data_IF_171541569139
#
_entry.id   IF_171541569139
#
_cell.length_a   1.000
_cell.length_b   1.000
_cell.length_c   1.000
_cell.angle_alpha   90.00
_cell.angle_beta   90.00
_cell.angle_gamma   90.00
#
_symmetry.space_group_name_H-M   'P 1'
#
loop_
_entity.id
_entity.type
_entity.pdbx_description
1 polymer ?
#
# COMPACT_ATOMS: atom_id res chain seq x y z
N UNK A 1 -14.37 -0.61 14.35
CA UNK A 1 -13.23 0.19 14.12
C UNK A 1 -13.79 0.85 12.74
N UNK A 2 -14.10 -0.15 11.61
CA UNK A 2 -14.50 0.04 10.71
C UNK A 2 -16.14 0.59 10.94
N UNK A 3 -17.21 0.50 11.92
CA UNK A 3 -18.57 0.69 12.47
C UNK A 3 -18.10 2.57 13.03
N UNK A 4 -16.76 2.32 13.46
CA UNK A 4 -16.90 4.06 14.72
C UNK A 4 -16.23 5.33 13.97
N UNK A 5 -16.01 4.51 12.53
CA UNK A 5 -15.40 5.56 11.30
C UNK A 5 -16.75 6.11 10.73
N UNK A 6 -17.98 5.36 10.61
CA UNK A 6 -18.96 6.07 10.01
C UNK A 6 -19.62 6.80 10.69
N UNK A 7 -19.67 8.05 10.47
CA UNK A 7 -20.48 8.91 11.13
C UNK A 7 -22.04 8.74 10.12
N UNK A 8 -23.07 8.71 11.05
CA UNK A 8 -24.37 8.36 10.53
C UNK A 8 -24.99 10.37 10.37
N UNK A 9 -24.39 11.26 9.52
CA UNK A 9 -24.92 12.12 8.78
C UNK A 9 -25.95 11.84 7.48
N UNK A 10 -26.86 11.68 7.19
CA UNK A 10 -27.67 12.03 5.91
C UNK A 10 -28.28 10.29 5.59
N UNK A 11 -28.91 9.96 4.58
CA UNK A 11 -29.49 8.48 4.76
C UNK A 11 -28.85 7.35 4.83
N UNK A 12 -29.36 6.37 5.71
CA UNK A 12 -28.93 5.03 6.13
C UNK A 12 -28.55 4.38 4.93
N UNK A 13 -27.31 3.62 5.20
CA UNK A 13 -26.45 2.88 4.07
C UNK A 13 -27.36 1.49 3.69
N UNK A 14 -27.95 1.49 2.61
CA UNK A 14 -28.47 0.23 1.82
C UNK A 14 -27.74 -0.94 2.18
N UNK A 15 -27.09 -0.82 1.71
CA UNK A 15 -25.60 -2.00 1.51
C UNK A 15 -24.94 -2.37 2.86
N UNK A 16 -24.94 -3.50 3.41
CA UNK A 16 -23.97 -3.59 4.04
C UNK A 16 -22.27 -3.23 4.52
N UNK A 17 -21.37 -2.65 4.94
CA UNK A 17 -20.55 -1.99 4.93
C UNK A 17 -19.52 -2.83 4.49
N UNK A 18 -19.78 -4.59 4.96
CA UNK A 18 -18.36 -5.55 4.88
C UNK A 18 -18.45 -5.78 3.25
N UNK A 19 -19.86 -6.06 2.84
CA UNK A 19 -19.95 -6.02 1.27
C UNK A 19 -19.58 -5.01 0.61
N UNK A 20 -19.61 -3.58 0.66
CA UNK A 20 -18.91 -2.89 0.04
C UNK A 20 -17.48 -2.77 -0.11
N UNK A 21 -17.07 -3.05 1.33
CA UNK A 21 -15.42 -3.13 1.45
C UNK A 21 -14.85 -3.95 0.87
N UNK A 22 -15.64 -5.51 0.68
CA UNK A 22 -15.32 -6.74 -0.35
C UNK A 22 -15.19 -6.25 -2.01
N UNK A 23 -16.57 -5.70 -2.13
CA UNK A 23 -16.23 -4.81 -3.63
C UNK A 23 -15.29 -4.32 -4.05
N UNK A 24 -14.72 -2.95 -3.56
CA UNK A 24 -13.71 -2.34 -3.98
C UNK A 24 -12.74 -3.32 -3.17
N UNK A 25 -12.30 -3.92 -2.81
CA UNK A 25 -11.15 -4.85 -2.70
C UNK A 25 -11.06 -6.37 -3.57
N UNK A 26 -12.32 -6.60 -4.40
CA UNK A 26 -12.59 -7.33 -5.45
C UNK A 26 -12.19 -6.29 -6.93
N UNK A 27 -12.34 -4.98 -6.79
CA UNK A 27 -11.68 -4.18 -8.00
C UNK A 27 -10.26 -4.13 -7.67
N UNK A 28 -10.08 -3.65 -6.70
CA UNK A 28 -8.59 -3.60 -6.51
C UNK A 28 -7.55 -4.75 -7.24
N UNK A 29 -8.02 -5.87 -6.08
CA UNK A 29 -7.11 -7.08 -6.02
C UNK A 29 -7.13 -7.77 -7.84
N UNK A 30 -8.34 -7.80 -8.25
CA UNK A 30 -8.68 -8.53 -9.91
C UNK A 30 -8.26 -7.37 -10.72
N UNK A 31 -7.92 -5.99 -10.66
CA UNK A 31 -8.01 -4.90 -11.69
C UNK A 31 -8.75 -4.57 -12.69
N UNK A 32 -9.75 -4.99 -12.12
CA UNK A 32 -11.21 -4.98 -13.31
C UNK A 32 -11.63 -3.66 -13.52
N UNK A 33 -12.44 -2.95 -14.01
CA UNK A 33 -13.26 -1.70 -14.17
C UNK A 33 -13.74 -2.32 -13.09
N UNK A 34 -14.70 -1.02 -12.66
CA UNK A 34 -15.75 -1.03 -12.25
C UNK A 34 -16.97 -1.32 -12.60
N UNK A 35 -17.45 -1.25 -13.75
CA UNK A 35 -19.02 -1.71 -14.43
C UNK A 35 -18.40 -3.40 -14.38
N UNK A 36 -17.24 -3.52 -14.67
CA UNK A 36 -16.97 -5.30 -14.31
C UNK A 36 -17.18 -6.19 -13.19
N UNK A 37 -17.86 -4.92 -12.30
CA UNK A 37 -18.00 -5.67 -11.07
C UNK A 37 -19.17 -6.84 -10.70
N UNK A 38 -18.84 -8.22 -10.28
CA UNK A 38 -19.77 -9.41 -10.40
C UNK A 38 -21.23 -8.75 -9.75
N UNK A 39 -22.22 -9.45 -9.95
CA UNK A 39 -23.98 -9.14 -9.53
C UNK A 39 -23.78 -9.64 -8.06
N UNK A 40 -22.97 -10.73 -7.57
CA UNK A 40 -22.93 -11.02 -6.28
C UNK A 40 -22.55 -9.87 -5.16
N UNK A 41 -21.81 -8.56 -5.55
CA UNK A 41 -21.68 -7.35 -4.42
C UNK A 41 -22.78 -6.45 -5.24
N UNK A 42 -22.57 -5.60 -4.32
CA UNK A 42 -23.51 -4.44 -4.45
C UNK A 42 -23.02 -3.76 -5.80
N UNK A 43 -24.57 -2.84 -6.45
CA UNK A 43 -24.47 -2.47 -7.81
C UNK A 43 -23.60 -1.50 -7.96
N UNK A 44 -22.04 -1.32 -9.10
CA UNK A 44 -21.18 -0.57 -9.01
C UNK A 44 -21.11 0.46 -8.98
N UNK A 45 -21.74 1.61 -9.27
CA UNK A 45 -22.38 3.23 -9.31
C UNK A 45 -22.17 2.82 -7.45
N UNK A 46 -22.92 1.82 -6.15
CA UNK A 46 -23.19 2.52 -5.50
C UNK A 46 -21.43 1.94 -4.45
N UNK A 47 -21.04 1.08 -5.09
CA UNK A 47 -19.45 0.63 -5.00
C UNK A 47 -18.52 1.65 -4.67
N UNK A 48 -18.56 2.19 -6.01
CA UNK A 48 -17.77 3.33 -6.59
C UNK A 48 -17.89 4.85 -5.96
N UNK A 49 -19.36 5.00 -5.22
CA UNK A 49 -19.63 6.14 -4.79
C UNK A 49 -19.23 5.90 -3.50
N UNK A 50 -19.41 4.81 -2.81
CA UNK A 50 -18.82 3.91 -1.22
C UNK A 50 -17.55 4.84 -1.26
N UNK A 51 -16.52 4.26 -2.62
CA UNK A 51 -15.17 4.07 -2.48
C UNK A 51 -14.81 5.62 -2.50
N UNK A 52 -15.73 6.32 -3.27
CA UNK A 52 -15.38 7.81 -3.49
C UNK A 52 -15.53 8.78 -2.13
N UNK A 53 -16.75 8.72 -1.59
CA UNK A 53 -16.44 9.39 -0.07
C UNK A 53 -15.84 9.06 0.81
N UNK A 54 -15.36 7.59 0.68
CA UNK A 54 -14.56 6.88 1.94
C UNK A 54 -12.93 7.53 1.82
N UNK A 55 -12.59 8.11 0.43
CA UNK A 55 -11.45 8.58 -0.16
C UNK A 55 -11.19 9.74 0.50
N UNK A 56 -12.58 10.52 -0.35
CA UNK A 56 -12.02 12.05 0.21
C UNK A 56 -12.50 12.41 1.46
N UNK A 57 -12.56 11.43 2.52
CA UNK A 57 -13.11 11.61 3.93
C UNK A 57 -11.25 11.02 4.54
N UNK A 58 -10.49 10.64 3.88
CA UNK A 58 -9.50 10.29 4.35
C UNK A 58 -9.49 8.90 5.47
N UNK A 59 -10.91 8.32 4.94
CA UNK A 59 -10.87 7.05 5.83
C UNK A 59 -9.73 5.85 5.84
N UNK A 60 -9.39 5.41 4.05
CA UNK A 60 -8.47 4.45 4.27
C UNK A 60 -6.97 5.15 4.98
N UNK A 61 -6.57 5.70 5.15
CA UNK A 61 -5.47 6.61 5.37
C UNK A 61 -5.61 6.19 7.37
N UNK A 62 -7.04 6.57 7.59
CA UNK A 62 -6.94 6.48 8.95
C UNK A 62 -7.23 4.96 9.71
N UNK A 63 -7.42 4.04 8.93
CA UNK A 63 -7.82 2.94 8.87
C UNK A 63 -6.20 2.51 8.89
N UNK A 64 -5.10 3.08 7.85
CA UNK A 64 -3.45 1.78 7.75
C UNK A 64 -3.12 2.61 8.89
N UNK A 65 -3.80 4.10 9.93
CA UNK A 65 -3.01 4.47 10.90
C UNK A 65 -3.24 3.63 12.23
N UNK A 66 -4.44 3.11 12.42
CA UNK A 66 -5.26 2.10 13.75
C UNK A 66 -4.32 1.04 12.83
N UNK A 67 -4.32 0.57 12.25
CA UNK A 67 -3.66 -1.17 11.75
C UNK A 67 -2.45 -1.13 11.74
N UNK A 68 -1.65 -0.16 11.31
CA UNK A 68 -0.04 -0.23 11.93
C UNK A 68 0.14 0.01 13.24
N UNK A 69 -0.76 0.58 14.26
CA UNK A 69 -0.14 1.01 15.43
C UNK A 69 -0.26 -0.49 16.11
N UNK A 70 -1.30 -0.94 15.91
CA UNK A 70 -2.15 -2.81 15.97
C UNK A 70 -0.99 -3.49 16.25
N UNK A 71 -0.40 -3.60 14.56
CA UNK A 71 0.31 -4.20 14.13
C UNK A 71 1.88 -4.09 14.53
N UNK A 72 1.98 -2.85 14.66
CA UNK A 72 3.70 -2.69 15.51
C UNK A 72 3.32 -3.24 17.08
N UNK A 73 2.35 -2.81 18.04
CA UNK A 73 2.12 -3.38 19.39
C UNK A 73 2.06 -4.67 19.22
N UNK A 74 1.64 -5.62 18.22
CA UNK A 74 1.58 -7.34 18.52
C UNK A 74 3.12 -7.57 18.24
N UNK A 75 4.12 -6.83 17.79
CA UNK A 75 5.37 -6.63 17.35
C UNK A 75 6.02 -6.18 18.56
N UNK A 76 5.78 -5.65 19.40
CA UNK A 76 6.14 -5.51 20.80
C UNK A 76 6.80 -3.77 20.67
N UNK A 77 6.67 -3.55 19.47
CA UNK A 77 7.08 -1.89 19.37
C UNK A 77 6.21 -0.97 19.85
N UNK A 78 6.78 0.46 19.77
CA UNK A 78 6.37 1.56 19.89
C UNK A 78 4.86 1.84 18.99
N UNK A 79 3.89 2.59 19.22
CA UNK A 79 3.01 2.71 18.43
C UNK A 79 3.44 3.41 17.25
N UNK A 80 3.81 4.70 17.27
CA UNK A 80 4.56 5.22 16.27
C UNK A 80 5.95 4.98 16.06
N UNK A 81 6.62 5.36 14.84
CA UNK A 81 7.59 5.02 14.44
C UNK A 81 8.49 6.39 14.85
N UNK A 82 10.18 5.94 14.86
CA UNK A 82 10.80 6.84 14.74
C UNK A 82 11.84 7.10 13.86
N UNK A 83 11.67 5.86 13.42
CA UNK A 83 12.09 6.24 11.84
C UNK A 83 11.39 5.64 10.36
N UNK A 84 11.68 5.88 9.24
CA UNK A 84 11.06 5.84 7.88
C UNK A 84 12.22 4.99 6.81
N UNK A 85 11.20 4.50 5.85
CA UNK A 85 12.48 3.95 4.88
C UNK A 85 11.70 4.64 3.54
N UNK A 86 12.10 5.43 2.64
CA UNK A 86 11.35 6.22 1.24
C UNK A 86 12.68 5.55 0.23
N UNK A 87 11.36 5.16 -0.76
CA UNK A 87 12.05 4.92 -2.07
C UNK A 87 10.76 5.40 -3.32
N UNK A 88 10.97 4.96 -4.54
CA UNK A 88 10.13 4.95 -5.69
C UNK A 88 9.77 3.91 -6.44
N UNK A 89 8.98 3.89 -7.18
CA UNK A 89 8.30 2.83 -8.15
C UNK A 89 7.83 3.57 -9.04
N UNK A 90 8.30 3.32 -10.55
CA UNK A 90 7.89 3.76 -12.14
C UNK A 90 6.73 2.75 -12.13
N UNK A 91 5.67 3.12 -12.54
CA UNK A 91 4.49 2.02 -13.12
C UNK A 91 3.88 2.88 -14.80
N UNK A 92 4.03 1.84 -15.48
CA UNK A 92 3.18 2.60 -16.85
C UNK A 92 2.01 2.62 -16.62
N UNK A 93 1.67 3.85 -17.66
CA UNK A 93 -0.01 4.64 -17.42
C UNK A 93 -0.16 3.65 -18.65
N UNK A 94 -1.46 3.35 -18.04
CA UNK A 94 -2.55 2.90 -19.48
C UNK A 94 -3.17 4.47 -20.07
N UNK A 95 -3.57 4.04 -21.13
CA UNK A 95 -3.90 5.24 -21.97
C UNK A 95 -5.30 5.83 -21.34
N UNK A 96 -6.32 5.73 -20.61
CA UNK A 96 -6.73 6.32 -19.62
C UNK A 96 -6.26 7.31 -18.72
N UNK A 97 -5.23 7.09 -18.35
CA UNK A 97 -4.14 8.46 -17.41
C UNK A 97 -4.34 9.67 -18.24
N UNK A 98 -4.29 10.47 -17.27
CA UNK A 98 -4.19 11.71 -18.14
C UNK A 98 -2.65 12.12 -18.25
N UNK A 99 -2.45 12.93 -19.79
CA UNK A 99 -0.97 13.34 -20.43
C UNK A 99 -0.39 14.21 -19.17
N UNK A 100 -1.47 14.93 -18.71
CA UNK A 100 -1.09 16.38 -17.98
C UNK A 100 -0.62 15.60 -16.40
N UNK A 101 -0.62 14.48 -16.24
CA UNK A 101 -0.55 14.12 -14.49
C UNK A 101 0.53 12.43 -15.30
N UNK A 102 0.71 12.23 -16.08
CA UNK A 102 2.08 11.30 -16.49
C UNK A 102 3.05 12.07 -16.94
N UNK A 103 4.10 10.79 -17.13
CA UNK A 103 5.57 11.91 -17.79
C UNK A 103 6.20 10.59 -18.20
N UNK A 104 7.59 10.78 -18.85
CA UNK A 104 8.76 9.79 -19.64
C UNK A 104 9.61 10.15 -18.44
N UNK A 105 9.67 8.61 -17.79
CA UNK A 105 11.32 8.39 -17.05
C UNK A 105 12.38 7.91 -18.21
N UNK A 106 13.39 8.87 -18.37
CA UNK A 106 14.35 8.66 -19.67
C UNK A 106 15.19 7.22 -18.90
N UNK A 107 15.66 7.27 -17.73
CA UNK A 107 16.54 5.63 -17.39
C UNK A 107 15.60 4.13 -17.72
N UNK A 108 13.93 4.55 -17.10
CA UNK A 108 13.28 3.26 -17.38
C UNK A 108 13.05 3.26 -18.41
N UNK A 109 13.01 4.35 -19.65
CA UNK A 109 12.35 4.40 -20.95
C UNK A 109 10.54 3.92 -20.73
N UNK A 110 10.09 4.28 -19.86
CA UNK A 110 8.40 3.95 -19.17
C UNK A 110 7.70 5.89 -19.65
N UNK A 111 6.52 5.84 -19.81
CA UNK A 111 5.40 6.75 -19.59
C UNK A 111 4.68 6.45 -18.53
N UNK A 112 4.16 6.72 -17.70
CA UNK A 112 3.45 6.70 -16.59
C UNK A 112 3.56 7.65 -15.07
N UNK A 113 3.90 7.24 -14.28
CA UNK A 113 3.62 7.82 -12.47
C UNK A 113 4.90 7.13 -11.89
N UNK A 114 5.08 8.13 -11.29
CA UNK A 114 6.02 7.64 -9.98
C UNK A 114 5.25 7.49 -8.41
N UNK A 115 5.59 6.76 -8.26
CA UNK A 115 4.87 6.49 -6.67
C UNK A 115 6.29 6.18 -5.88
N UNK A 116 6.02 7.21 -5.01
CA UNK A 116 6.80 7.71 -3.81
C UNK A 116 6.17 7.17 -2.73
N UNK A 117 6.90 6.27 -1.79
CA UNK A 117 6.49 5.74 -0.49
C UNK A 117 7.08 6.10 0.40
N UNK A 118 6.73 6.22 1.85
CA UNK A 118 7.58 6.03 3.44
C UNK A 118 6.73 5.30 3.81
N UNK A 119 7.85 3.96 4.32
CA UNK A 119 7.33 3.39 5.10
C UNK A 119 8.25 3.09 6.18
N UNK A 120 7.57 2.17 7.54
CA UNK A 120 8.74 1.77 8.54
C UNK A 120 9.41 0.69 8.23
N UNK A 121 9.99 0.31 9.36
CA UNK A 121 10.73 -0.62 9.56
C UNK A 121 10.54 -2.07 9.05
N UNK A 122 8.89 -1.99 9.32
CA UNK A 122 8.53 -3.29 9.52
C UNK A 122 7.81 -3.21 7.89
N UNK A 123 7.80 -2.32 7.04
CA UNK A 123 7.35 -1.76 5.59
C UNK A 123 6.19 -1.91 5.84
N UNK A 124 5.42 -1.12 6.72
CA UNK A 124 3.95 -0.31 6.73
C UNK A 124 3.66 0.90 6.44
N UNK A 125 2.66 1.15 5.65
CA UNK A 125 2.76 2.51 4.98
C UNK A 125 2.98 3.46 5.83
N UNK A 126 3.45 4.49 5.84
CA UNK A 126 3.35 6.20 6.40
C UNK A 126 2.93 6.95 5.78
N UNK A 127 3.53 7.02 4.53
CA UNK A 127 2.78 8.09 3.51
C UNK A 127 3.38 7.76 2.19
N UNK A 128 2.32 8.03 1.29
CA UNK A 128 2.76 8.04 -0.27
C UNK A 128 2.00 9.19 -0.79
N UNK A 129 3.21 9.43 -2.24
CA UNK A 129 2.92 10.81 -2.90
C UNK A 129 2.86 9.53 -4.68
N UNK A 130 1.93 10.29 -5.31
CA UNK A 130 1.90 9.83 -6.73
C UNK A 130 2.14 11.56 -7.71
N UNK A 131 3.25 10.88 -8.46
CA UNK A 131 3.32 12.08 -9.91
C UNK A 131 3.88 11.54 -11.15
N UNK A 132 3.96 12.36 -11.80
CA UNK A 132 4.23 12.24 -12.91
C UNK A 132 5.80 11.31 -13.33
N UNK A 133 6.05 10.22 -13.91
CA UNK A 133 6.86 9.65 -13.85
C UNK A 133 8.45 10.43 -14.28
N UNK A 134 8.45 11.44 -14.98
CA UNK A 134 9.36 12.74 -14.79
C UNK A 134 9.83 13.44 -13.56
N UNK A 135 9.34 13.28 -12.44
CA UNK A 135 9.65 14.29 -11.71
C UNK A 135 10.58 13.24 -10.99
N UNK A 136 11.43 14.21 -10.48
CA UNK A 136 12.94 13.24 -9.68
C UNK A 136 12.18 12.11 -8.15
N UNK A 137 13.02 11.38 -8.39
CA UNK A 137 13.07 10.56 -6.42
C UNK A 137 13.01 11.93 -5.04
N UNK A 138 13.89 12.41 -5.41
CA UNK A 138 14.32 13.72 -4.67
C UNK A 138 13.40 14.75 -4.37
N UNK A 139 12.27 15.22 -5.86
CA UNK A 139 11.08 16.13 -5.66
C UNK A 139 10.30 15.49 -4.96
N UNK A 140 10.02 13.95 -5.32
CA UNK A 140 9.05 13.26 -4.63
C UNK A 140 9.17 13.43 -3.29
N UNK A 141 10.03 13.21 -2.88
CA UNK A 141 10.27 12.87 -0.99
C UNK A 141 10.41 14.29 -0.44
N UNK A 142 10.62 14.98 -0.92
CA UNK A 142 10.46 16.49 -0.31
C UNK A 142 8.70 16.69 -0.27
N UNK A 143 7.64 15.99 -1.11
CA UNK A 143 6.48 16.09 -0.65
C UNK A 143 6.06 15.38 0.51
N UNK A 144 7.10 14.02 0.34
CA UNK A 144 6.74 12.86 1.01
C UNK A 144 7.21 13.56 2.64
N UNK A 145 8.11 14.34 2.53
CA UNK A 145 8.55 14.55 3.47
C UNK A 145 7.47 15.40 4.47
N UNK A 146 6.87 16.71 3.91
CA UNK A 146 5.97 17.31 3.89
C UNK A 146 5.10 16.76 4.57
N UNK A 147 4.55 15.97 4.10
CA UNK A 147 3.49 14.55 4.85
C UNK A 147 3.30 13.96 5.75
N UNK A 148 4.75 13.61 6.34
CA UNK A 148 5.43 12.97 7.15
C UNK A 148 5.73 13.94 8.13
N UNK A 149 5.82 14.80 8.27
CA UNK A 149 6.40 16.45 9.23
C UNK A 149 5.03 16.08 9.79
N UNK A 150 3.21 16.25 8.76
CA UNK A 150 2.33 16.71 9.70
C UNK A 150 1.59 15.72 10.09
N UNK A 151 1.63 14.24 9.61
CA UNK A 151 1.24 12.98 10.16
C UNK A 151 2.43 12.49 11.54
N UNK A 152 3.46 12.62 11.95
CA UNK A 152 4.37 11.92 12.85
C UNK A 152 5.47 12.88 13.47
N UNK A 153 5.27 13.22 14.78
CA UNK A 153 6.32 14.22 15.03
C UNK A 153 7.54 13.32 16.11
N UNK A 154 7.15 12.17 15.83
CA UNK A 154 8.59 11.22 16.10
C UNK A 154 9.82 10.58 15.60
N UNK A 155 8.88 10.91 14.20
CA UNK A 155 10.00 10.29 12.79
C UNK A 155 11.53 11.22 13.17
N UNK A 156 12.53 10.35 12.92
CA UNK A 156 14.02 11.26 13.76
C UNK A 156 14.72 11.31 12.48
N UNK A 157 14.75 9.93 11.68
CA UNK A 157 15.69 9.49 10.39
C UNK A 157 14.83 9.05 9.08
N UNK A 158 15.36 9.27 8.45
CA UNK A 158 14.65 8.94 6.59
C UNK A 158 16.06 7.79 6.21
N UNK A 159 15.20 6.69 6.04
CA UNK A 159 16.67 5.80 5.46
C UNK A 159 16.57 5.93 3.73
N UNK A 160 17.01 6.36 2.89
CA UNK A 160 16.95 6.32 1.63
C UNK A 160 18.19 5.41 0.71
N UNK A 161 18.00 5.46 -0.33
CA UNK A 161 18.68 4.57 -1.34
C UNK A 161 19.95 5.86 -1.70
N UNK A 162 21.02 5.31 -3.05
CA UNK A 162 21.83 6.91 -3.21
C UNK A 162 20.99 7.92 -4.28
N UNK A 163 19.96 7.33 -5.07
CA UNK A 163 19.47 8.45 -5.73
C UNK A 163 18.77 9.55 -4.85
N UNK A 164 18.51 8.94 -3.81
CA UNK A 164 18.42 10.37 -2.66
C UNK A 164 19.34 11.12 -2.23
N UNK A 165 20.75 10.78 -2.56
CA UNK A 165 21.87 11.70 -1.88
C UNK A 165 22.27 12.98 -2.38
N UNK A 166 22.52 13.54 -1.72
CA UNK A 166 22.80 15.36 -1.73
C UNK A 166 22.65 16.22 -0.61
N UNK A 167 23.44 16.72 0.09
CA UNK A 167 23.03 18.40 0.61
C UNK A 167 21.83 18.81 1.00
N UNK A 168 21.06 19.22 -0.50
CA UNK A 168 20.11 19.68 -0.71
C UNK A 168 18.90 19.52 0.01
N UNK A 169 18.72 17.83 -0.41
CA UNK A 169 17.62 17.11 0.19
C UNK A 169 17.54 17.06 1.54
N UNK A 170 19.14 16.47 2.45
CA UNK A 170 19.26 16.42 3.48
C UNK A 170 18.91 17.51 4.19
N UNK A 171 19.34 19.02 3.90
CA UNK A 171 19.11 20.65 4.36
C UNK A 171 17.73 20.45 4.49
N UNK A 172 16.95 20.42 3.37
CA UNK A 172 15.81 20.44 3.47
C UNK A 172 14.66 19.93 4.47
N UNK A 173 15.06 18.17 4.75
CA UNK A 173 14.72 17.32 5.50
C UNK A 173 14.82 18.03 6.93
N UNK A 174 16.13 18.40 6.92
CA UNK A 174 15.96 18.94 8.59
C UNK A 174 15.41 20.25 8.72
N UNK A 175 15.64 20.97 8.15
CA UNK A 175 14.54 22.37 8.15
C UNK A 175 13.07 22.43 7.99
N UNK A 176 12.05 21.41 7.74
CA UNK A 176 11.37 21.37 7.16
C UNK A 176 10.46 20.22 7.88
N UNK A 177 11.19 19.60 8.60
CA UNK A 177 10.65 17.92 9.39
C UNK A 177 11.53 17.71 10.80
N UNK A 178 13.07 17.97 10.79
CA UNK A 178 13.58 17.80 11.79
C UNK A 178 14.10 16.38 12.04
N UNK A 179 14.08 15.82 10.39
CA UNK A 179 14.93 14.78 9.68
C UNK A 179 16.15 14.97 9.63
N UNK A 180 16.54 13.66 9.75
CA UNK A 180 17.96 13.06 9.55
C UNK A 180 18.06 12.20 8.24
N UNK A 181 18.72 12.63 7.26
CA UNK A 181 18.47 11.16 5.76
C UNK A 181 19.58 10.47 6.04
N UNK A 182 19.74 9.18 6.04
CA UNK A 182 20.59 8.34 5.88
C UNK A 182 20.65 7.64 4.70
N UNK A 183 21.94 8.10 3.43
CA UNK A 183 21.76 6.97 2.68
C UNK A 183 22.72 5.30 2.85
N UNK A 184 21.92 4.94 2.58
CA UNK A 184 22.15 3.14 2.73
C UNK A 184 23.13 2.61 1.19
N UNK A 185 24.32 2.94 0.89
CA UNK A 185 25.24 2.78 0.61
C UNK A 185 25.73 0.99 0.39
N UNK A 186 25.77 0.36 -0.31
CA UNK A 186 26.32 -0.89 -0.63
C UNK A 186 27.68 -0.84 -0.28
N UNK A 187 28.40 -2.17 0.64
CA UNK A 187 29.94 -1.69 0.97
C UNK A 187 30.70 -2.77 -0.10
N UNK A 188 29.85 -3.25 -0.84
CA UNK A 188 30.91 -4.41 -2.04
C UNK A 188 29.76 -3.56 -3.54
N UNK A 189 30.48 -3.02 -4.03
CA UNK A 189 29.78 -2.81 -5.62
C UNK A 189 29.84 -4.12 -6.36
N UNK A 190 30.37 -5.01 -6.27
CA UNK A 190 30.30 -6.15 -7.09
C UNK A 190 29.84 -7.77 -6.58
N UNK A 191 29.35 -7.70 -5.33
CA UNK A 191 28.63 -8.04 -4.70
C UNK A 191 26.86 -8.29 -4.24
N UNK A 192 26.22 -9.33 -4.22
CA UNK A 192 24.80 -9.23 -3.69
C UNK A 192 24.85 -9.57 -2.73
N UNK A 193 24.06 -7.99 -1.79
CA UNK A 193 24.36 -7.72 -0.78
C UNK A 193 22.44 -7.21 -0.23
N UNK A 194 22.04 -8.16 0.81
CA UNK A 194 20.93 -7.51 1.03
C UNK A 194 21.02 -6.56 1.97
N UNK A 195 21.12 -5.48 1.72
CA UNK A 195 20.55 -4.47 2.41
C UNK A 195 19.05 -4.23 3.23
N UNK A 196 19.74 -4.46 4.37
CA UNK A 196 17.86 -4.73 5.40
C UNK A 196 16.98 -3.70 5.14
N UNK A 197 17.54 -2.49 5.62
CA UNK A 197 16.68 -1.67 5.58
C UNK A 197 16.06 -0.94 3.98
N UNK A 198 16.77 -1.23 2.88
CA UNK A 198 16.24 -1.14 1.41
C UNK A 198 14.93 -2.27 1.33
N UNK A 199 15.34 -3.63 1.70
CA UNK A 199 14.54 -4.79 1.39
C UNK A 199 13.28 -4.74 2.29
N UNK A 200 13.31 -3.91 2.89
CA UNK A 200 11.82 -3.51 3.56
C UNK A 200 10.59 -2.61 2.72
N UNK A 201 11.18 -1.67 1.90
CA UNK A 201 10.42 -1.27 1.13
C UNK A 201 10.42 -1.89 -0.24
N UNK A 202 11.34 -1.83 -0.60
CA UNK A 202 11.50 -3.34 -1.91
C UNK A 202 10.68 -4.89 -2.11
N UNK A 203 10.14 -5.17 -0.45
CA UNK A 203 9.56 -6.03 -0.09
C UNK A 203 7.64 -5.50 -0.20
N UNK A 204 8.05 -4.13 0.24
CA UNK A 204 6.33 -3.54 0.23
C UNK A 204 5.91 -3.15 -0.85
N UNK A 205 6.70 -3.02 -2.02
CA UNK A 205 6.48 -2.66 -3.39
C UNK A 205 6.06 -3.67 -3.89
N UNK A 206 6.59 -5.16 -3.73
CA UNK A 206 6.51 -6.41 -4.19
C UNK A 206 4.95 -6.78 -3.77
N UNK A 207 4.49 -6.76 -2.06
CA UNK A 207 3.12 -6.75 -1.86
C UNK A 207 2.30 -6.05 -2.91
N UNK A 208 2.08 -4.60 -3.10
CA UNK A 208 1.45 -3.84 -3.84
C UNK A 208 1.21 -4.01 -4.87
N UNK A 209 2.37 -4.82 -5.55
CA UNK A 209 2.15 -5.48 -6.98
C UNK A 209 1.43 -6.53 -7.29
N UNK A 210 1.14 -7.51 -6.13
CA UNK A 210 0.03 -8.88 -6.11
C UNK A 210 -1.08 -8.11 -6.37
N UNK A 211 -1.18 -6.89 -6.26
CA UNK A 211 -2.88 -6.37 -6.93
C UNK A 211 -2.94 -6.14 -8.30
N UNK A 212 -3.68 -6.60 -8.85
CA UNK A 212 -3.46 -6.16 -10.47
C UNK A 212 -3.93 -5.00 -10.72
N UNK A 213 -4.64 -4.29 -10.28
CA UNK A 213 -5.08 -2.67 -10.80
C UNK A 213 -3.96 -1.52 -10.54
N UNK A 214 -2.72 -2.57 -9.57
CA UNK A 214 -1.60 -1.66 -9.42
C UNK A 214 -0.06 -2.15 -10.55
N UNK A 215 -0.68 -2.78 -10.89
CA UNK A 215 0.52 -3.47 -11.40
C UNK A 215 0.73 -2.42 -12.83
N UNK A 216 -0.10 -1.71 -13.23
CA UNK A 216 -0.35 -0.55 -14.15
C UNK A 216 -1.17 0.66 -13.35
N UNK A 217 -0.59 2.05 -13.87
CA UNK A 217 -1.76 2.99 -13.23
C UNK A 217 -2.84 3.23 -14.44
N UNK A 218 -4.30 3.02 -13.99
CA UNK A 218 -5.34 3.08 -14.96
C UNK A 218 -6.55 4.35 -14.19
N UNK A 219 -5.66 4.98 -13.31
CA UNK A 219 -6.59 5.83 -12.93
C UNK A 219 -6.44 7.68 -13.32
N UNK A 220 -7.39 8.24 -13.56
CA UNK A 220 -7.63 9.44 -14.36
C UNK A 220 -6.83 10.92 -13.51
N UNK A 221 -6.76 10.61 -11.99
CA UNK A 221 -6.32 11.34 -11.00
C UNK A 221 -5.13 10.66 -10.35
N UNK A 222 -4.39 11.39 -10.04
CA UNK A 222 -3.06 10.87 -8.73
C UNK A 222 -3.58 10.70 -7.56
N UNK A 223 -5.16 11.41 -6.96
CA UNK A 223 -5.39 10.83 -5.50
C UNK A 223 -6.20 9.59 -5.85
N UNK A 224 -6.91 9.28 -6.89
CA UNK A 224 -7.62 8.14 -7.21
C UNK A 224 -6.47 6.94 -7.24
N UNK A 225 -5.51 7.11 -7.89
CA UNK A 225 -3.99 6.26 -7.80
C UNK A 225 -3.54 6.18 -6.07
N UNK A 226 -3.38 7.09 -5.65
CA UNK A 226 -3.14 6.96 -4.24
C UNK A 226 -4.11 6.25 -3.59
N UNK A 227 -5.26 6.41 -3.55
CA UNK A 227 -6.54 5.53 -3.33
C UNK A 227 -6.29 4.10 -3.23
N UNK A 228 -5.89 4.02 -4.48
CA UNK A 228 -6.09 2.38 -5.10
C UNK A 228 -4.65 1.89 -4.04
N UNK A 229 -3.96 2.34 -4.14
CA UNK A 229 -2.35 2.19 -3.14
C UNK A 229 -3.37 2.38 -1.46
N UNK A 230 -4.20 3.16 -1.12
CA UNK A 230 -4.22 2.84 0.30
C UNK A 230 -5.14 1.92 0.72
N UNK A 231 -6.04 1.24 -0.42
CA UNK A 231 -7.08 0.39 -0.60
C UNK A 231 -6.00 -0.88 -0.23
N UNK A 232 -5.06 -1.19 -1.23
CA UNK A 232 -4.25 -2.71 -1.59
C UNK A 232 -3.41 -2.75 0.06
N UNK A 233 -3.02 -1.73 0.27
CA UNK A 233 -2.25 -1.50 1.91
C UNK A 233 -3.43 -1.78 3.27
N UNK A 234 -4.63 -1.59 3.15
CA UNK A 234 -5.58 -1.70 4.28
C UNK A 234 -5.66 -3.15 4.00
N UNK A 235 -5.97 -3.53 2.84
CA UNK A 235 -6.05 -5.56 2.47
C UNK A 235 -5.18 -6.17 3.21
N UNK A 236 -3.66 -5.72 2.80
CA UNK A 236 -2.69 -6.20 3.31
C UNK A 236 -2.53 -6.41 4.68
N UNK A 237 -2.81 -5.20 5.51
CA UNK A 237 -2.30 -5.07 6.97
C UNK A 237 -3.61 -5.76 7.93
N UNK A 238 -4.86 -5.58 7.19
CA UNK A 238 -5.68 -5.90 7.87
C UNK A 238 -5.63 -8.02 8.01
N UNK A 239 -5.05 -8.65 6.26
CA UNK A 239 -5.08 -10.27 6.30
C UNK A 239 -3.96 -10.19 7.60
N UNK A 240 -2.57 -9.45 8.03
CA UNK A 240 -1.91 -9.47 8.41
C UNK A 240 -2.05 -9.53 10.41
N UNK A 241 -3.05 -9.17 10.65
CA UNK A 241 -3.24 -8.76 11.85
C UNK A 241 -4.09 -10.14 12.05
N UNK A 242 -4.86 -10.27 10.97
CA UNK A 242 -5.75 -11.97 11.18
C UNK A 242 -4.89 -12.65 11.78
N UNK A 243 -3.77 -12.80 10.89
CA UNK A 243 -2.72 -13.72 11.02
C UNK A 243 -2.46 -14.28 12.68
N UNK A 244 -2.04 -12.75 13.34
CA UNK A 244 -1.89 -12.69 14.61
C UNK A 244 -2.45 -13.44 15.30
N UNK A 245 -3.99 -12.59 15.42
CA UNK A 245 -4.95 -13.03 16.04
C UNK A 245 -5.28 -14.33 16.15
N UNK A 246 -5.38 -14.84 15.03
CA UNK A 246 -5.71 -16.17 14.36
C UNK A 246 -4.35 -17.22 14.70
N UNK A 247 -3.08 -16.93 15.13
CA UNK A 247 -2.17 -17.94 15.00
C UNK A 247 -1.14 -18.49 13.66
N UNK A 248 -1.90 -17.95 12.95
CA UNK A 248 -1.45 -18.57 11.85
C UNK A 248 0.05 -18.16 11.04
N UNK A 249 0.84 -19.49 11.23
CA UNK A 249 2.53 -18.80 10.35
C UNK A 249 2.40 -18.21 9.10
N UNK A 250 3.30 -17.33 8.79
CA UNK A 250 3.31 -16.22 7.32
C UNK A 250 3.48 -17.96 6.18
N UNK A 251 2.58 -17.82 5.29
CA UNK A 251 2.88 -18.48 4.04
C UNK A 251 1.80 -19.79 3.70
N UNK A 252 0.97 -20.01 4.84
CA UNK A 252 -0.43 -20.86 4.51
C UNK A 252 -1.55 -20.04 3.70
N UNK A 253 -1.53 -20.60 2.22
CA UNK A 253 -2.46 -19.74 1.29
C UNK A 253 -4.13 -19.54 2.44
N UNK A 254 -4.75 -18.59 2.32
CA UNK A 254 -6.06 -18.38 2.89
C UNK A 254 -6.34 -19.26 1.37
N UNK A 255 -7.07 -20.41 1.73
CA UNK A 255 -8.41 -21.07 0.82
C UNK A 255 -7.79 -22.96 0.56
N UNK A 256 -6.70 -23.19 1.55
CA UNK A 256 -6.21 -24.75 1.03
C UNK A 256 -7.42 -25.61 1.89
N UNK A 257 -8.13 -24.82 2.73
CA UNK A 257 -9.18 -25.72 3.19
C UNK A 257 -10.38 -25.71 3.19
N UNK A 258 -11.14 -25.37 1.77
CA UNK A 258 -12.62 -25.65 1.85
C UNK A 258 -12.67 -27.28 1.80
N UNK A 259 -12.61 -27.93 2.62
CA UNK A 259 -13.17 -29.65 2.25
C UNK A 259 -14.50 -28.92 1.17
N UNK A 260 -14.83 -29.54 0.39
CA UNK A 260 -15.75 -29.13 -0.53
C UNK A 260 -16.88 -30.83 0.55
N UNK A 261 -18.55 -30.04 1.02
CA UNK A 261 -18.82 -31.44 1.37
C UNK A 261 -19.57 -32.24 0.64
N UNK A 262 -18.95 -33.40 0.71
CA UNK A 262 -19.57 -34.35 0.36
C UNK A 262 -18.67 -35.26 -1.07
N UNK A 263 -16.98 -35.18 -0.77
CA UNK A 263 -15.96 -36.37 -1.22
C UNK A 263 -16.19 -37.23 -0.10
N UNK A 264 -16.39 -38.19 -0.24
CA UNK A 264 -16.51 -39.73 0.38
C UNK A 264 -14.78 -39.71 0.48
N UNK A 265 -14.10 -40.40 1.93
CA UNK A 265 -12.40 -40.87 2.27
C UNK A 265 -12.55 -41.77 1.39
N UNK A 266 -11.52 -41.35 0.23
CA UNK A 266 -11.06 -42.92 -0.67
C UNK A 266 -9.54 -43.28 -0.07
N UNK A 267 -9.37 -43.68 1.33
CA UNK A 267 -8.39 -44.08 2.21
C UNK A 267 -9.21 -45.19 3.11
N UNK A 268 -9.28 -46.26 1.91
CA UNK A 268 -8.91 -47.91 2.71
C UNK A 268 -9.02 -48.88 1.96
N UNK A 269 -8.48 -48.73 0.46
CA UNK A 269 -8.09 -49.94 -0.57
C UNK A 269 -6.67 -50.42 -0.90
N UNK A 270 -5.71 -50.12 -0.17
CA UNK A 270 -4.55 -50.42 -0.09
C UNK A 270 -3.49 -51.64 1.07
N UNK A 271 -3.82 -52.10 1.75
CA UNK A 271 -3.21 -52.94 2.66
C UNK A 271 -4.37 -54.19 2.50
N UNK A 272 -4.54 -54.76 0.82
CA UNK A 272 -4.27 -56.28 1.25
C UNK A 272 -4.70 -56.50 -0.21
N UNK A 273 -3.38 -57.16 -0.81
CA UNK A 273 -2.43 -57.99 -1.79
C UNK A 273 -1.34 -57.70 -1.61
#
# INVERSE_FOLDING_TARGET
MMKELTVAVGRPMVHDLRAMCDAVNYVVKNGIEWRALPVDFPPWEAAYAFWERWNNRGLPQELIRRLRELLRQHQGRAAQPSACIVDSQIVKAHDTVSRKTSGYHGGKKITGRGRHLAVDAEGWLLALVVTAASVSDKAGAKVLLIKLFNLFSTLQVMWADSGYDGAPLARYAKAAAAITVEVVRRTAPHSFQVLRRRWVIERTFGWLMRYRRLVRDYERRTDHAEAMIYWATVIIMTRRLARYETGQPPGQRWGAERKQPGQPELEQANQAA
#
